data_IF_380423371708
#
_entry.id   IF_380423371708
#
_cell.length_a   1.000
_cell.length_b   1.000
_cell.length_c   1.000
_cell.angle_alpha   90.00
_cell.angle_beta   90.00
_cell.angle_gamma   90.00
#
_symmetry.space_group_name_H-M   'P 1'
#
loop_
_entity.id
_entity.type
_entity.pdbx_description
1 polymer ?
#
# COMPACT_ATOMS: atom_id res chain seq x y z
N UNK A 1 15.02 -47.28 -45.73
CA UNK A 1 14.20 -45.93 -45.82
C UNK A 1 13.69 -45.58 -44.04
N UNK A 2 14.15 -44.59 -43.73
CA UNK A 2 13.78 -43.72 -42.18
C UNK A 2 13.49 -42.61 -42.38
N UNK A 3 12.31 -42.80 -41.60
CA UNK A 3 11.43 -41.44 -41.35
C UNK A 3 11.98 -40.54 -40.20
N UNK A 4 11.64 -39.34 -40.58
CA UNK A 4 12.51 -38.37 -39.76
C UNK A 4 11.31 -37.74 -39.38
N UNK A 5 10.85 -37.74 -37.97
CA UNK A 5 9.79 -37.53 -37.40
C UNK A 5 9.72 -35.96 -36.83
N UNK A 6 9.28 -35.10 -37.02
CA UNK A 6 9.95 -33.49 -36.85
C UNK A 6 8.62 -33.49 -35.65
N UNK A 7 9.24 -32.99 -34.68
CA UNK A 7 8.90 -32.45 -33.64
C UNK A 7 9.04 -30.83 -32.98
N UNK A 8 7.43 -30.52 -33.41
CA UNK A 8 6.62 -29.37 -33.34
C UNK A 8 7.39 -28.99 -31.97
N UNK A 9 7.90 -27.74 -32.22
CA UNK A 9 8.39 -27.01 -30.67
C UNK A 9 7.47 -26.39 -30.22
N UNK A 10 7.23 -26.19 -29.15
CA UNK A 10 6.61 -25.64 -28.01
C UNK A 10 6.72 -24.37 -28.01
N UNK A 11 6.47 -22.91 -27.80
CA UNK A 11 6.94 -21.49 -27.57
C UNK A 11 6.93 -22.00 -25.98
N UNK A 12 8.42 -21.38 -25.35
CA UNK A 12 8.35 -21.50 -24.13
C UNK A 12 7.23 -20.44 -23.44
N UNK A 13 6.29 -20.77 -22.39
CA UNK A 13 5.58 -19.86 -21.79
C UNK A 13 6.52 -18.86 -20.56
N UNK A 14 6.86 -17.73 -21.55
CA UNK A 14 7.49 -16.74 -20.70
C UNK A 14 6.95 -16.51 -19.60
N UNK A 15 7.30 -17.16 -18.31
CA UNK A 15 6.91 -16.59 -17.36
C UNK A 15 7.91 -14.74 -17.46
N UNK A 16 7.30 -13.62 -17.16
CA UNK A 16 7.40 -12.20 -16.76
C UNK A 16 8.58 -12.48 -16.08
N UNK A 17 9.28 -11.64 -16.13
CA UNK A 17 10.71 -11.51 -15.55
C UNK A 17 10.67 -10.53 -14.34
N UNK A 18 10.16 -10.90 -13.63
CA UNK A 18 9.74 -10.24 -12.48
C UNK A 18 11.00 -10.61 -11.27
N UNK A 19 11.66 -9.60 -11.15
CA UNK A 19 12.91 -9.52 -10.18
C UNK A 19 12.59 -9.47 -8.93
N UNK A 20 13.40 -9.52 -7.82
CA UNK A 20 12.53 -9.56 -6.42
C UNK A 20 12.17 -7.98 -5.94
N UNK A 21 11.38 -8.06 -5.61
CA UNK A 21 10.44 -7.55 -5.20
C UNK A 21 10.77 -6.69 -3.56
N UNK A 22 11.81 -6.60 -3.20
CA UNK A 22 12.14 -6.33 -1.59
C UNK A 22 13.42 -5.75 -1.29
N UNK A 23 13.36 -4.28 -0.11
CA UNK A 23 12.93 -3.27 -0.31
C UNK A 23 13.96 -2.27 -0.99
N UNK A 24 13.27 -1.16 -0.67
CA UNK A 24 12.42 -0.44 0.13
C UNK A 24 11.43 -0.25 -0.69
N UNK A 25 10.99 -0.19 -1.90
CA UNK A 25 9.98 -0.09 -2.72
C UNK A 25 8.54 -0.73 -2.51
N UNK A 26 8.62 -1.45 -1.79
CA UNK A 26 7.39 -2.28 -1.17
C UNK A 26 7.16 -1.96 0.04
N UNK A 27 6.07 -1.80 0.86
CA UNK A 27 5.96 -2.04 2.21
C UNK A 27 4.63 -2.47 2.32
N UNK A 28 4.79 -3.49 4.10
CA UNK A 28 3.93 -3.77 4.76
C UNK A 28 3.67 -3.16 5.70
N UNK A 29 2.50 -2.38 5.50
CA UNK A 29 2.68 -1.73 6.64
C UNK A 29 1.54 -1.83 7.80
N UNK A 30 1.93 -1.84 8.91
CA UNK A 30 0.93 -2.45 10.30
C UNK A 30 0.67 -1.00 10.58
N UNK A 31 -0.81 -1.19 11.16
CA UNK A 31 -1.34 -0.01 12.06
C UNK A 31 -2.44 -0.57 13.01
N UNK A 32 -1.76 0.15 14.18
CA UNK A 32 -2.31 -0.01 15.57
C UNK A 32 -3.28 0.72 16.13
N UNK A 33 -3.72 -0.04 16.98
CA UNK A 33 -5.35 0.90 17.53
C UNK A 33 -4.36 2.01 18.52
N UNK A 34 -4.51 3.50 18.35
CA UNK A 34 -3.67 4.23 19.05
C UNK A 34 -4.28 4.39 20.67
N UNK A 35 -5.73 3.66 20.80
CA UNK A 35 -5.79 3.68 22.30
C UNK A 35 -4.87 2.66 22.86
N UNK A 36 -4.47 1.58 22.03
CA UNK A 36 -4.35 0.30 22.38
C UNK A 36 -5.09 -0.87 22.86
N UNK A 37 -5.98 -0.33 22.13
CA UNK A 37 -7.49 -1.64 22.01
C UNK A 37 -6.63 -2.51 20.55
N UNK A 38 -7.67 -3.36 20.50
CA UNK A 38 -7.65 -4.67 19.35
C UNK A 38 -7.72 -4.52 18.04
N UNK A 39 -8.05 -2.73 18.02
CA UNK A 39 -8.35 -2.16 16.36
C UNK A 39 -6.39 -3.16 15.63
N UNK A 40 -6.82 -3.29 14.70
CA UNK A 40 -5.70 -3.73 13.21
C UNK A 40 -6.37 -3.30 12.12
N UNK A 41 -4.79 -2.88 11.63
CA UNK A 41 -4.46 -2.59 9.76
C UNK A 41 -3.45 -3.06 8.99
N UNK A 42 -3.88 -3.50 7.93
CA UNK A 42 -2.69 -3.70 7.38
C UNK A 42 -2.82 -3.14 5.96
N UNK A 43 -1.53 -2.35 5.17
CA UNK A 43 -1.64 -1.65 4.06
C UNK A 43 -0.44 -2.40 3.52
N UNK A 44 -0.59 -2.76 2.29
CA UNK A 44 0.61 -3.28 1.39
C UNK A 44 0.58 -2.21 1.07
N UNK A 45 1.45 -1.38 0.47
CA UNK A 45 2.10 -0.07 -0.39
C UNK A 45 3.09 -1.02 -1.30
N UNK A 46 2.65 -0.93 -2.31
CA UNK A 46 3.01 -1.73 -3.30
C UNK A 46 3.53 -0.44 -4.74
N UNK A 47 4.46 -0.78 -5.47
CA UNK A 47 5.04 -0.19 -6.33
C UNK A 47 5.33 -0.95 -7.46
N UNK A 48 4.62 -1.15 -8.40
CA UNK A 48 4.85 -2.26 -9.74
C UNK A 48 5.93 -1.62 -10.17
N UNK A 49 6.90 -2.71 -10.89
CA UNK A 49 7.98 -2.10 -12.04
C UNK A 49 7.24 -2.03 -12.79
N UNK A 50 6.58 -0.49 -13.14
CA UNK A 50 6.26 0.37 -14.75
C UNK A 50 6.37 1.74 -14.39
N UNK A 51 6.17 2.53 -15.79
CA UNK A 51 6.68 3.79 -15.85
C UNK A 51 5.98 4.74 -15.45
N UNK A 52 4.39 4.30 -14.54
CA UNK A 52 3.17 5.28 -13.99
C UNK A 52 3.86 5.76 -12.64
N UNK A 53 4.65 5.24 -12.18
CA UNK A 53 4.94 5.35 -10.89
C UNK A 53 3.82 5.04 -9.22
N UNK A 54 3.07 4.48 -9.87
CA UNK A 54 1.98 4.47 -9.15
C UNK A 54 1.74 3.24 -8.50
N UNK A 55 1.69 3.89 -7.10
CA UNK A 55 1.54 3.23 -5.68
C UNK A 55 0.02 2.46 -5.90
N UNK A 56 0.00 1.20 -5.80
CA UNK A 56 -1.07 0.22 -5.15
C UNK A 56 -1.24 0.53 -3.71
N UNK A 57 -2.19 -0.22 -3.05
CA UNK A 57 -2.74 -0.50 -1.80
C UNK A 57 -3.77 -0.80 -1.62
N UNK A 58 -3.46 -2.10 -0.85
CA UNK A 58 -4.41 -2.94 -0.82
C UNK A 58 -4.43 -3.26 1.11
N UNK A 59 -5.31 -2.19 1.40
CA UNK A 59 -6.43 -1.77 2.50
C UNK A 59 -6.82 -2.81 3.39
N UNK A 60 -6.56 -3.48 4.63
CA UNK A 60 -7.47 -4.36 5.46
C UNK A 60 -7.20 -3.50 6.66
N UNK A 61 -8.61 -3.65 7.48
CA UNK A 61 -8.54 -3.48 8.53
C UNK A 61 -9.43 -4.42 9.35
N UNK A 62 -9.05 -4.71 10.89
CA UNK A 62 -10.50 -5.50 11.38
C UNK A 62 -10.34 -5.64 13.02
N UNK A 63 -11.34 -5.41 13.66
CA UNK A 63 -11.89 -5.28 15.21
C UNK A 63 -12.01 -3.47 15.23
N UNK A 64 -12.54 -2.76 13.90
CA UNK A 64 -13.30 -1.45 14.49
C UNK A 64 -14.94 -1.77 14.35
N UNK A 65 -15.26 -0.31 14.43
CA UNK A 65 -16.54 -0.61 14.70
C UNK A 65 -17.40 -0.85 13.78
N UNK A 66 -18.34 -1.99 13.58
CA UNK A 66 -19.22 -2.82 12.03
C UNK A 66 -19.54 -1.81 12.08
N UNK A 67 -19.70 -1.65 10.30
CA UNK A 67 -21.07 -1.27 9.36
C UNK A 67 -20.16 0.37 9.70
N UNK A 68 -19.55 0.54 9.71
CA UNK A 68 -18.36 2.19 9.70
C UNK A 68 -17.92 2.61 8.68
N UNK A 69 -17.31 3.84 8.38
CA UNK A 69 -16.79 4.22 7.09
C UNK A 69 -15.81 4.71 8.07
N UNK A 70 -14.27 4.64 7.16
CA UNK A 70 -12.92 4.78 7.61
C UNK A 70 -12.27 5.44 6.11
N UNK A 71 -11.67 6.35 6.47
CA UNK A 71 -10.59 6.69 5.65
C UNK A 71 -9.24 6.42 5.95
N UNK A 72 -8.07 6.08 4.65
CA UNK A 72 -6.11 6.11 5.31
C UNK A 72 -5.87 7.82 4.95
N UNK A 73 -5.02 7.89 5.67
CA UNK A 73 -4.57 9.06 5.56
C UNK A 73 -2.83 8.09 5.69
N UNK A 74 -2.52 9.64 4.73
CA UNK A 74 -0.35 9.01 4.41
C UNK A 74 -0.31 10.09 5.07
N UNK A 75 1.14 10.47 5.55
CA UNK A 75 1.86 11.77 5.43
C UNK A 75 3.39 11.23 4.71
N UNK A 76 4.49 12.14 4.45
CA UNK A 76 5.73 12.09 4.36
C UNK A 76 7.02 12.53 4.95
N UNK A 77 7.74 11.97 5.60
CA UNK A 77 8.94 13.14 5.71
C UNK A 77 10.33 13.15 5.22
N UNK A 78 10.73 13.98 4.63
CA UNK A 78 11.55 14.27 4.12
C UNK A 78 13.45 14.03 4.90
N UNK A 79 13.01 14.43 5.95
CA UNK A 79 14.35 14.26 6.88
C UNK A 79 14.41 12.47 7.50
N UNK A 80 14.74 12.21 6.89
CA UNK A 80 15.69 10.36 6.54
C UNK A 80 16.01 10.00 8.01
N UNK A 81 15.20 9.75 9.24
CA UNK A 81 15.91 9.09 10.08
C UNK A 81 14.94 8.32 11.13
N UNK A 82 14.52 7.97 10.13
CA UNK A 82 13.15 6.70 10.83
C UNK A 82 12.90 7.14 12.14
N UNK A 83 11.96 8.72 11.89
CA UNK A 83 11.16 9.03 13.06
C UNK A 83 10.32 10.30 11.98
N UNK A 84 8.92 9.61 11.89
CA UNK A 84 8.00 10.34 11.26
C UNK A 84 7.49 11.51 11.55
N UNK A 85 7.87 12.85 11.64
CA UNK A 85 7.23 14.00 12.18
C UNK A 85 6.47 14.76 11.51
N UNK A 86 6.23 14.17 9.97
CA UNK A 86 5.26 15.23 9.26
C UNK A 86 4.26 14.95 9.44
N UNK A 87 3.50 16.63 9.19
CA UNK A 87 2.14 16.77 9.71
C UNK A 87 1.35 16.78 8.39
N UNK A 88 1.58 16.75 7.40
CA UNK A 88 1.03 17.12 6.16
C UNK A 88 0.47 15.86 5.48
N UNK A 89 -1.22 15.38 6.09
CA UNK A 89 -1.89 14.01 6.05
C UNK A 89 -2.94 14.83 4.48
N UNK A 90 -2.19 13.63 3.40
CA UNK A 90 -3.28 13.16 2.27
C UNK A 90 -4.07 12.14 2.86
N UNK A 91 -5.39 12.35 2.54
CA UNK A 91 -6.44 11.40 2.07
C UNK A 91 -6.11 10.62 1.08
N UNK A 92 -5.76 9.43 1.36
CA UNK A 92 -6.21 7.93 0.19
C UNK A 92 -7.21 7.31 -1.03
N UNK A 93 -6.99 7.30 -1.52
CA UNK A 93 -8.59 7.02 -2.37
C UNK A 93 -8.11 6.25 -3.93
N UNK A 94 -9.15 6.59 -4.98
CA UNK A 94 -8.88 6.11 -5.93
C UNK A 94 -8.27 7.28 -6.75
N UNK A 95 -6.69 7.43 -7.19
CA UNK A 95 -5.61 8.26 -7.59
C UNK A 95 -5.96 9.59 -6.54
N UNK A 96 -6.97 10.70 -7.51
CA UNK A 96 -6.70 11.97 -6.54
C UNK A 96 -8.28 12.03 -5.53
N UNK A 97 -8.96 10.78 -5.96
CA UNK A 97 -10.22 11.31 -5.35
C UNK A 97 -10.24 10.37 -3.95
N UNK A 98 -10.94 10.99 -2.81
CA UNK A 98 -10.52 10.01 -1.48
C UNK A 98 -11.87 8.85 -1.48
N UNK A 99 -11.65 7.70 -0.99
CA UNK A 99 -12.17 6.33 -1.20
C UNK A 99 -12.05 5.66 0.40
N UNK A 100 -13.50 5.32 0.92
CA UNK A 100 -13.77 5.07 1.98
C UNK A 100 -13.24 3.18 2.10
N UNK A 101 -12.52 3.06 3.71
CA UNK A 101 -13.01 1.37 3.90
C UNK A 101 -14.16 1.41 4.38
N UNK A 102 -15.23 0.66 4.05
CA UNK A 102 -16.37 0.86 4.47
C UNK A 102 -16.06 -1.13 5.48
N UNK A 103 -16.47 -1.00 7.18
CA UNK A 103 -16.59 -2.31 7.67
C UNK A 103 -17.93 -3.02 7.76
N UNK A 104 -17.85 -4.20 7.86
CA UNK A 104 -18.98 -5.08 7.81
C UNK A 104 -19.32 -4.82 8.76
N UNK A 105 -20.39 -6.07 9.04
CA UNK A 105 -20.99 -6.27 10.22
C UNK A 105 -20.63 -7.06 11.39
N UNK A 106 -18.39 -7.21 11.05
CA UNK A 106 -17.95 -7.90 11.76
C UNK A 106 -16.59 -6.81 12.31
N UNK A 107 -16.51 -5.35 12.00
CA UNK A 107 -15.93 -4.30 11.96
C UNK A 107 -14.55 -4.83 11.08
N UNK A 108 -14.93 -5.67 10.15
CA UNK A 108 -13.71 -6.09 8.67
C UNK A 108 -14.23 -5.01 8.08
N UNK A 109 -12.65 -4.48 7.05
CA UNK A 109 -13.34 -3.39 5.86
C UNK A 109 -11.87 -3.44 5.28
N UNK A 110 -11.95 -3.82 3.42
CA UNK A 110 -11.32 -3.68 2.66
C UNK A 110 -11.06 -2.67 1.44
N UNK A 111 -10.36 -2.04 1.12
CA UNK A 111 -10.36 -1.05 0.26
C UNK A 111 -8.84 -1.20 -0.91
N UNK A 112 -9.30 -1.46 -2.34
CA UNK A 112 -8.18 -1.29 -2.63
C UNK A 112 -7.79 0.31 -3.53
N UNK A 113 -6.97 0.72 -3.06
CA UNK A 113 -6.64 2.70 -3.13
C UNK A 113 -5.43 2.42 -4.06
N UNK A 114 -5.04 3.48 -4.62
CA UNK A 114 -3.75 3.73 -5.51
C UNK A 114 -3.72 5.00 -5.68
N UNK A 115 -2.29 5.58 -5.78
CA UNK A 115 -1.61 7.35 -5.73
C UNK A 115 -0.56 7.26 -6.95
N UNK A 116 -0.64 8.06 -7.73
CA UNK A 116 0.24 8.24 -8.69
C UNK A 116 1.47 9.32 -7.96
N UNK A 117 2.57 8.57 -7.89
CA UNK A 117 3.62 9.71 -6.79
C UNK A 117 4.08 10.73 -8.07
N UNK A 118 4.43 11.85 -7.42
CA UNK A 118 4.67 12.91 -7.53
C UNK A 118 6.94 13.26 -7.41
N UNK A 119 7.03 12.21 -6.54
CA UNK A 119 7.90 12.27 -6.15
C UNK A 119 9.16 11.61 -7.30
N UNK A 120 10.75 12.50 -7.81
CA UNK A 120 11.29 11.90 -8.55
C UNK A 120 11.61 10.34 -8.57
N UNK A 121 11.91 9.44 -9.38
CA UNK A 121 12.57 8.26 -9.28
C UNK A 121 13.96 8.43 -8.54
N UNK A 122 14.55 7.46 -7.66
CA UNK A 122 15.36 7.50 -6.79
C UNK A 122 14.90 8.60 -4.98
N UNK A 123 14.16 8.85 -5.10
CA UNK A 123 13.79 9.83 -4.00
C UNK A 123 13.42 9.02 -3.12
N UNK A 124 13.98 8.87 -1.95
CA UNK A 124 13.87 8.43 -0.81
C UNK A 124 13.00 9.11 0.57
N UNK A 125 12.31 8.99 1.12
CA UNK A 125 11.70 9.45 2.31
C UNK A 125 11.02 8.36 3.05
N UNK A 126 10.73 8.94 4.58
CA UNK A 126 10.37 8.14 5.42
C UNK A 126 8.59 8.58 5.09
N UNK A 127 7.83 7.74 5.53
CA UNK A 127 6.31 7.34 5.20
C UNK A 127 5.35 7.38 6.40
N UNK A 128 4.47 7.60 6.94
CA UNK A 128 3.53 6.79 8.21
C UNK A 128 1.96 7.24 7.65
N UNK A 129 1.32 6.35 8.09
CA UNK A 129 -0.44 5.65 7.78
C UNK A 129 -1.06 5.96 9.19
N UNK A 130 -2.08 6.60 9.08
CA UNK A 130 -3.28 6.70 9.95
C UNK A 130 -4.92 6.49 9.62
N UNK A 131 -5.46 5.49 10.19
CA UNK A 131 -6.76 5.63 9.66
C UNK A 131 -7.64 6.24 10.63
N UNK A 132 -8.79 6.62 10.01
CA UNK A 132 -9.39 7.94 10.49
C UNK A 132 -10.76 7.38 10.35
N UNK A 133 -11.76 7.90 11.49
CA UNK A 133 -13.08 7.89 11.47
C UNK A 133 -13.82 8.76 10.17
N UNK A 134 -14.97 9.16 10.80
CA UNK A 134 -15.96 9.79 9.97
C UNK A 134 -15.88 11.51 10.79
N UNK A 135 -15.32 11.66 11.85
CA UNK A 135 -15.42 12.28 12.48
C UNK A 135 -13.96 13.03 12.97
N UNK A 136 -12.92 12.42 11.65
CA UNK A 136 -11.58 12.60 11.89
C UNK A 136 -10.54 12.29 12.75
N UNK A 137 -11.35 11.82 13.78
CA UNK A 137 -10.64 10.86 14.55
C UNK A 137 -9.59 9.96 14.91
N UNK A 138 -8.32 9.65 14.71
CA UNK A 138 -7.63 8.51 14.32
C UNK A 138 -7.75 7.51 15.56
N UNK A 139 -7.95 6.46 14.40
CA UNK A 139 -8.77 4.88 14.97
C UNK A 139 -7.07 3.86 15.24
N UNK A 140 -6.25 3.86 14.07
CA UNK A 140 -5.28 3.07 13.86
C UNK A 140 -3.88 3.72 13.68
N UNK A 141 -2.59 4.02 13.72
CA UNK A 141 -1.64 4.42 13.25
C UNK A 141 -0.78 3.65 13.22
N UNK A 142 0.15 3.67 11.80
CA UNK A 142 1.06 3.06 11.65
C UNK A 142 2.50 3.62 12.72
N UNK A 143 3.78 2.66 12.74
CA UNK A 143 5.28 2.88 13.42
C UNK A 143 5.68 3.76 11.41
N UNK A 144 7.33 4.38 11.88
CA UNK A 144 7.41 5.19 10.92
C UNK A 144 7.91 3.95 9.56
N UNK A 145 7.90 3.96 8.43
CA UNK A 145 8.43 3.39 7.48
C UNK A 145 9.71 4.09 6.65
N UNK A 146 10.38 3.15 6.21
CA UNK A 146 11.08 4.31 4.64
C UNK A 146 10.56 3.41 3.47
N UNK A 147 10.84 4.29 2.27
CA UNK A 147 10.08 4.28 0.78
C UNK A 147 10.74 5.02 0.13
N UNK A 148 11.09 4.29 -1.09
CA UNK A 148 12.18 4.69 -2.17
C UNK A 148 11.23 4.24 -3.05
N UNK A 149 11.36 5.53 -4.36
CA UNK A 149 10.56 5.62 -5.68
C UNK A 149 11.71 4.76 -6.25
N UNK A 150 11.08 3.64 -7.13
CA UNK A 150 11.55 2.67 -7.97
C UNK A 150 11.03 2.72 -9.53
N UNK A 151 11.38 2.19 -10.24
CA UNK A 151 10.81 2.16 -11.83
C UNK A 151 11.16 0.22 -11.77
#
# INVERSE_FOLDING_TARGET
MAAVGGATATPPISASSWGPETPPFNNEIILRDVTGGGGFGHVKFRQPNDDNLTVLLDTWVRDLAPNTSYRLQRAVDTDINDDCTGTAWLTLGQGATPAAIVTDDRGTGRAALFRTLTSPLGATFDIHFRVIDQSNAVVLESACYQFVVTQ
#
